data_IF_266400610916
#
_entry.id   IF_266400610916
#
_cell.length_a   1.000
_cell.length_b   1.000
_cell.length_c   1.000
_cell.angle_alpha   90.00
_cell.angle_beta   90.00
_cell.angle_gamma   90.00
#
_symmetry.space_group_name_H-M   'P 1'
#
loop_
_entity.id
_entity.type
_entity.pdbx_description
1 polymer ?
#
# COMPACT_ATOMS: atom_id res chain seq x y z
N UNK A 1 16.86 18.38 -10.06
CA UNK A 1 15.85 18.46 -9.29
C UNK A 1 15.95 17.03 -8.96
N UNK A 2 15.86 16.63 -7.40
CA UNK A 2 16.43 14.94 -7.63
C UNK A 2 14.89 14.04 -7.76
N UNK A 3 14.84 13.71 -8.51
CA UNK A 3 13.79 12.40 -8.71
C UNK A 3 13.34 11.48 -7.89
N UNK A 4 14.69 11.16 -7.00
CA UNK A 4 14.49 10.25 -5.99
C UNK A 4 13.76 9.83 -5.27
N UNK A 5 12.97 10.84 -4.91
CA UNK A 5 11.57 10.29 -3.88
C UNK A 5 10.46 9.83 -4.09
N UNK A 6 10.55 10.55 -5.84
CA UNK A 6 9.33 10.17 -6.95
C UNK A 6 9.40 8.94 -7.50
N UNK A 7 10.97 8.39 -7.66
CA UNK A 7 11.56 7.02 -8.07
C UNK A 7 11.38 5.65 -7.03
N UNK A 8 11.26 6.23 -5.71
CA UNK A 8 10.68 5.48 -4.87
C UNK A 8 9.54 5.39 -4.31
N UNK A 9 8.56 6.33 -4.67
CA UNK A 9 7.13 6.17 -4.90
C UNK A 9 6.71 4.71 -6.18
N UNK A 10 7.43 5.66 -6.70
CA UNK A 10 6.88 4.88 -8.18
C UNK A 10 7.13 3.20 -8.23
N UNK A 11 8.53 2.63 -7.76
CA UNK A 11 8.71 1.82 -7.26
C UNK A 11 7.98 0.99 -6.39
N UNK A 12 7.70 1.40 -5.42
CA UNK A 12 6.53 0.67 -4.17
C UNK A 12 5.16 0.54 -4.88
N UNK A 13 4.31 1.74 -5.60
CA UNK A 13 3.44 1.30 -6.60
C UNK A 13 3.14 0.30 -7.08
N UNK A 14 4.75 0.05 -8.23
CA UNK A 14 4.92 -0.91 -9.32
C UNK A 14 4.74 -2.25 -8.21
N UNK A 15 5.51 -2.33 -7.12
CA UNK A 15 5.58 -3.62 -6.59
C UNK A 15 4.33 -4.09 -6.20
N UNK A 16 3.44 -3.00 -5.78
CA UNK A 16 2.29 -3.18 -5.02
C UNK A 16 1.49 -3.67 -6.46
N UNK A 17 1.62 -3.40 -7.42
CA UNK A 17 0.68 -3.68 -8.75
C UNK A 17 0.67 -4.93 -9.36
N UNK A 18 2.44 -5.54 -8.86
CA UNK A 18 2.57 -6.96 -9.75
C UNK A 18 2.27 -7.62 -8.32
N UNK A 19 2.07 -7.37 -7.20
CA UNK A 19 1.47 -7.95 -6.03
C UNK A 19 0.40 -8.58 -6.58
N UNK A 20 -0.74 -7.14 -6.95
CA UNK A 20 -1.79 -7.02 -7.26
C UNK A 20 -2.41 -7.82 -8.38
N UNK A 21 -1.88 -8.63 -9.21
CA UNK A 21 -1.96 -8.97 -10.53
C UNK A 21 -3.30 -9.73 -10.68
N UNK A 22 -3.57 -10.79 -9.38
CA UNK A 22 -4.89 -11.59 -9.23
C UNK A 22 -6.05 -10.82 -8.43
N UNK A 23 -5.92 -9.56 -8.04
CA UNK A 23 -7.08 -8.84 -7.68
C UNK A 23 -8.41 -8.80 -8.93
N UNK A 24 -9.41 -9.35 -8.87
CA UNK A 24 -10.19 -8.92 -10.04
C UNK A 24 -11.26 -7.79 -9.62
N UNK A 25 -10.83 -7.33 -8.47
CA UNK A 25 -11.45 -5.87 -7.82
C UNK A 25 -10.97 -4.71 -7.54
N UNK A 26 -10.87 -3.70 -8.07
CA UNK A 26 -10.04 -2.63 -8.41
C UNK A 26 -10.29 -1.54 -6.81
N UNK A 27 -11.11 -1.87 -6.25
CA UNK A 27 -11.37 -1.42 -4.95
C UNK A 27 -10.25 -1.71 -4.00
N UNK A 28 -10.00 -3.68 -3.55
CA UNK A 28 -8.94 -3.83 -3.17
C UNK A 28 -7.28 -3.48 -3.36
N UNK A 29 -7.28 -2.90 -5.04
CA UNK A 29 -6.33 -2.63 -4.92
C UNK A 29 -6.03 -1.03 -4.64
N UNK A 30 -7.06 -0.28 -4.96
CA UNK A 30 -7.05 1.32 -3.90
C UNK A 30 -6.85 0.66 -1.95
N UNK A 31 -7.51 0.15 -1.88
CA UNK A 31 -6.93 -0.54 -0.13
C UNK A 31 -5.52 -0.70 0.00
N UNK A 32 -5.05 -1.97 -0.83
CA UNK A 32 -3.75 -1.81 -1.01
C UNK A 32 -2.42 -0.66 -0.99
N UNK A 33 -3.00 0.46 -1.64
CA UNK A 33 -2.58 1.49 -1.79
C UNK A 33 -2.07 2.00 -0.93
N UNK A 34 -3.78 2.10 -0.22
CA UNK A 34 -3.79 3.17 1.29
C UNK A 34 -2.85 1.96 2.40
N UNK A 35 -2.89 0.94 2.44
CA UNK A 35 -1.74 0.26 3.59
C UNK A 35 -0.66 0.43 3.22
N UNK A 36 0.04 0.63 1.94
CA UNK A 36 1.40 1.03 1.22
C UNK A 36 1.91 2.15 1.93
N UNK A 37 0.86 3.23 1.64
CA UNK A 37 1.18 4.46 1.10
C UNK A 37 0.79 5.13 2.80
N UNK A 38 -0.17 5.19 3.33
CA UNK A 38 -1.22 5.51 4.50
C UNK A 38 -1.01 5.27 6.07
N UNK A 39 0.26 4.73 6.11
CA UNK A 39 0.93 3.90 7.62
C UNK A 39 -0.48 3.53 8.60
N UNK A 40 -1.27 2.66 7.95
CA UNK A 40 -2.26 2.15 8.95
C UNK A 40 -1.58 1.82 10.05
N UNK A 41 -1.26 2.36 10.95
CA UNK A 41 -1.56 2.24 12.33
C UNK A 41 -3.24 1.78 12.78
N UNK A 42 -3.19 -0.02 12.74
CA UNK A 42 -4.20 -0.32 13.33
C UNK A 42 -3.91 -0.50 14.88
N UNK A 43 -4.69 1.09 15.51
CA UNK A 43 -4.91 0.70 16.75
C UNK A 43 -5.55 -0.31 17.20
N UNK A 44 -5.01 -1.57 17.09
CA UNK A 44 -6.13 -2.79 17.64
C UNK A 44 -6.19 -2.06 19.35
N UNK A 45 -7.28 -2.77 19.70
CA UNK A 45 -7.32 -2.32 20.79
C UNK A 45 -7.14 -4.29 21.09
N UNK A 46 -5.91 -4.51 21.92
CA UNK A 46 -5.58 -5.62 22.33
C UNK A 46 -6.12 -5.53 23.83
N UNK A 47 -7.46 -6.04 23.86
CA UNK A 47 -8.15 -6.69 24.72
C UNK A 47 -7.90 -8.06 25.27
N UNK A 48 -6.70 -8.05 25.70
CA UNK A 48 -6.45 -9.60 26.07
C UNK A 48 -6.85 -9.96 27.28
N UNK A 49 -8.54 -10.51 26.97
CA UNK A 49 -8.69 -11.75 28.55
C UNK A 49 -7.89 -12.58 28.55
#
# INVERSE_FOLDING_TARGET
ISNGILEGINSKIQLAKKRARGYRNIDNFINMIYFIAGKLEFDYPHQTT
#
